data_IF_388318740864
#
_entry.id   IF_388318740864
#
_cell.length_a   1.000
_cell.length_b   1.000
_cell.length_c   1.000
_cell.angle_alpha   90.00
_cell.angle_beta   90.00
_cell.angle_gamma   90.00
#
_symmetry.space_group_name_H-M   'P 1'
#
loop_
_entity.id
_entity.type
_entity.pdbx_description
1 polymer ?
#
# COMPACT_ATOMS: atom_id res chain seq x y z
N UNK A 1 -29.36 4.57 -0.90
CA UNK A 1 -28.25 4.96 -1.20
C UNK A 1 -26.86 4.09 -0.32
N UNK A 2 -27.52 3.64 1.02
CA UNK A 2 -26.43 2.72 1.70
C UNK A 2 -26.48 1.24 1.00
N UNK A 3 -27.04 1.02 1.05
CA UNK A 3 -27.52 -0.14 -0.15
C UNK A 3 -26.16 -1.02 -1.11
N UNK A 4 -26.25 0.21 -1.72
CA UNK A 4 -25.98 0.63 -3.24
C UNK A 4 -24.31 0.67 -2.90
N UNK A 5 -23.98 1.35 -2.08
CA UNK A 5 -22.45 1.91 -1.43
C UNK A 5 -22.15 0.73 -0.88
N UNK A 6 -22.15 -0.48 0.13
CA UNK A 6 -22.18 -1.66 0.68
C UNK A 6 -22.11 -2.32 -0.79
N UNK A 7 -22.91 -2.74 -1.70
CA UNK A 7 -22.38 -3.21 -2.99
C UNK A 7 -21.22 -3.31 -3.92
N UNK A 8 -21.01 -1.84 -4.20
CA UNK A 8 -19.86 -1.40 -4.31
C UNK A 8 -18.45 -1.77 -4.01
N UNK A 9 -18.36 -1.50 -2.76
CA UNK A 9 -17.12 -1.63 -1.81
C UNK A 9 -17.08 -3.14 -1.86
N UNK A 10 -18.30 -4.23 -1.84
CA UNK A 10 -18.18 -5.56 -1.92
C UNK A 10 -17.43 -6.04 -3.08
N UNK A 11 -18.14 -5.44 -4.64
CA UNK A 11 -17.39 -5.33 -5.34
C UNK A 11 -16.16 -5.33 -5.65
N UNK A 12 -15.69 -4.39 -5.27
CA UNK A 12 -14.49 -3.97 -5.65
C UNK A 12 -13.22 -4.61 -4.38
N UNK A 13 -13.49 -4.86 -3.70
CA UNK A 13 -13.09 -5.80 -2.20
C UNK A 13 -13.19 -7.10 -3.33
N UNK A 14 -14.10 -7.66 -3.83
CA UNK A 14 -14.06 -8.67 -4.01
C UNK A 14 -12.94 -8.66 -5.31
N UNK A 15 -13.19 -8.11 -6.11
CA UNK A 15 -12.40 -7.66 -7.00
C UNK A 15 -10.38 -7.81 -6.71
N UNK A 16 -10.02 -6.86 -5.52
CA UNK A 16 -8.90 -7.27 -4.97
C UNK A 16 -8.76 -8.62 -4.03
N UNK A 17 -9.51 -8.68 -3.69
CA UNK A 17 -9.20 -10.25 -2.85
C UNK A 17 -9.10 -11.58 -4.02
N UNK A 18 -9.74 -11.16 -5.70
CA UNK A 18 -9.56 -12.67 -6.04
C UNK A 18 -8.52 -12.19 -7.04
N UNK A 19 -7.62 -11.07 -7.33
CA UNK A 19 -6.33 -10.65 -8.25
C UNK A 19 -5.20 -10.32 -7.06
N UNK A 20 -5.65 -10.05 -5.89
CA UNK A 20 -4.40 -9.06 -5.20
C UNK A 20 -3.96 -9.75 -4.24
N UNK A 21 -4.98 -10.75 -3.99
CA UNK A 21 -4.22 -11.43 -2.10
C UNK A 21 -4.89 -10.72 -1.08
N UNK A 22 -5.54 -9.74 -1.19
CA UNK A 22 -6.57 -9.36 -0.25
C UNK A 22 -7.64 -9.84 1.04
N UNK A 23 -7.18 -10.18 2.07
CA UNK A 23 -8.00 -11.05 2.84
C UNK A 23 -8.07 -10.02 4.18
N UNK A 24 -9.04 -10.89 4.97
CA UNK A 24 -9.02 -10.47 6.44
C UNK A 24 -7.86 -10.91 7.39
N UNK A 25 -7.82 -10.47 8.09
CA UNK A 25 -8.07 -9.26 8.69
C UNK A 25 -7.43 -7.78 7.58
N UNK A 26 -8.29 -7.11 7.72
CA UNK A 26 -7.57 -5.81 6.56
C UNK A 26 -7.15 -4.89 7.08
N UNK A 27 -5.84 -5.08 7.01
CA UNK A 27 -4.72 -3.98 7.04
C UNK A 27 -4.74 -3.06 6.99
N UNK A 28 -5.51 -1.88 7.29
CA UNK A 28 -5.96 -0.03 7.29
C UNK A 28 -4.55 0.50 7.35
N UNK A 29 -3.85 1.23 6.62
CA UNK A 29 -2.87 1.62 6.94
C UNK A 29 -2.75 3.15 6.76
N UNK A 30 -3.34 3.82 7.98
CA UNK A 30 -3.72 5.52 8.28
C UNK A 30 -2.69 6.36 8.19
N UNK A 31 -2.90 7.30 7.53
CA UNK A 31 -1.93 8.63 7.26
C UNK A 31 -2.73 9.95 8.53
N UNK A 32 -1.92 10.89 8.71
CA UNK A 32 -2.18 11.81 9.53
C UNK A 32 -3.59 12.60 8.84
N UNK A 33 -4.03 12.55 7.72
CA UNK A 33 -4.71 13.65 7.43
C UNK A 33 -5.90 12.62 7.18
N UNK A 34 -6.19 11.69 6.95
CA UNK A 34 -6.95 10.63 7.45
C UNK A 34 -8.11 10.28 8.66
N UNK A 35 -6.64 10.73 9.83
CA UNK A 35 -6.67 10.48 11.30
C UNK A 35 -7.39 12.02 11.27
N UNK A 36 -7.38 13.40 11.06
CA UNK A 36 -7.85 14.62 11.16
C UNK A 36 -9.16 14.43 10.59
N UNK A 37 -9.45 14.32 9.27
CA UNK A 37 -10.75 14.11 8.80
C UNK A 37 -11.62 13.31 9.64
N UNK A 38 -11.34 11.81 10.18
CA UNK A 38 -12.01 11.22 10.94
C UNK A 38 -12.65 12.10 12.48
N UNK A 39 -11.76 12.75 12.80
CA UNK A 39 -11.90 13.58 14.27
C UNK A 39 -12.94 14.76 13.67
N UNK A 40 -12.67 15.46 12.68
CA UNK A 40 -13.32 16.30 12.14
C UNK A 40 -14.96 16.46 11.61
N UNK A 41 -15.14 14.91 10.66
CA UNK A 41 -16.36 14.15 10.42
C UNK A 41 -16.95 13.36 11.44
N UNK A 42 -16.12 13.18 13.01
CA UNK A 42 -16.54 12.13 14.05
C UNK A 42 -17.25 11.36 13.66
N UNK A 43 -16.53 10.41 12.43
CA UNK A 43 -15.84 8.95 11.85
C UNK A 43 -15.73 8.37 12.73
N UNK A 44 -16.20 6.97 13.53
CA UNK A 44 -15.64 6.29 14.16
C UNK A 44 -15.05 5.35 13.57
N UNK A 45 -13.99 5.19 13.65
CA UNK A 45 -13.05 3.90 12.42
C UNK A 45 -13.12 2.74 12.45
N UNK A 46 -13.17 2.45 14.06
CA UNK A 46 -13.52 0.98 14.57
C UNK A 46 -14.66 0.23 13.83
N UNK A 47 -15.81 1.34 13.99
CA UNK A 47 -17.27 0.49 13.42
C UNK A 47 -17.68 0.91 12.47
N UNK A 48 -16.92 1.98 11.55
CA UNK A 48 -17.50 1.97 9.94
C UNK A 48 -16.45 1.20 9.10
N UNK A 49 -15.02 1.22 9.84
CA UNK A 49 -14.45 0.14 8.50
C UNK A 49 -14.94 -0.97 8.48
N UNK A 50 -14.98 -2.06 9.80
CA UNK A 50 -15.59 -3.54 9.63
C UNK A 50 -16.94 -3.51 8.73
N UNK A 51 -17.27 -2.56 9.23
CA UNK A 51 -18.71 -2.00 8.17
C UNK A 51 -18.99 -2.04 6.90
N UNK A 52 -18.05 -1.09 6.51
CA UNK A 52 -17.74 -0.59 5.14
C UNK A 52 -16.96 -2.14 4.53
N UNK A 53 -16.14 -2.17 4.69
CA UNK A 53 -16.11 -4.09 4.70
C UNK A 53 -16.41 -4.90 4.24
N UNK A 54 -17.24 -5.39 5.41
CA UNK A 54 -18.04 -6.13 5.55
C UNK A 54 -17.14 -7.37 6.67
N UNK A 55 -15.97 -6.85 7.48
CA UNK A 55 -15.06 -7.92 7.38
C UNK A 55 -14.28 -6.92 8.61
N UNK A 56 -13.37 -7.90 9.65
CA UNK A 56 -12.72 -7.61 9.96
C UNK A 56 -11.59 -6.35 9.46
N UNK A 57 -11.62 -5.22 10.30
CA UNK A 57 -10.57 -4.34 9.86
C UNK A 57 -9.59 -3.91 11.15
N UNK A 58 -8.11 -4.12 10.69
CA UNK A 58 -6.86 -3.87 11.07
C UNK A 58 -5.96 -2.48 11.34
N UNK A 59 -6.74 -1.83 11.93
CA UNK A 59 -6.16 -0.73 11.81
C UNK A 59 -4.38 -0.13 12.46
N UNK A 60 -3.67 -0.20 10.98
CA UNK A 60 -2.09 0.45 11.24
C UNK A 60 -1.68 1.49 10.86
N UNK A 61 -0.57 2.19 11.14
CA UNK A 61 -0.06 3.83 11.14
C UNK A 61 1.88 3.30 10.91
N UNK A 62 2.51 3.83 10.87
CA UNK A 62 3.94 4.07 10.45
C UNK A 62 4.32 5.20 11.62
N UNK A 63 6.47 4.85 12.45
CA UNK A 63 6.40 5.33 13.12
C UNK A 63 6.72 7.23 12.48
N UNK A 64 6.84 6.87 11.08
CA UNK A 64 7.01 8.29 10.56
C UNK A 64 6.08 9.04 10.56
N UNK A 65 4.41 8.67 10.06
CA UNK A 65 3.72 9.11 10.02
C UNK A 65 3.48 9.58 11.97
N UNK A 66 3.67 8.96 12.87
CA UNK A 66 3.63 9.31 14.33
C UNK A 66 4.52 10.45 14.21
N UNK A 67 5.50 10.92 14.19
CA UNK A 67 6.56 11.66 13.52
C UNK A 67 6.36 12.86 13.66
N UNK A 68 5.16 12.75 12.40
CA UNK A 68 4.91 14.13 11.30
C UNK A 68 3.73 14.64 12.45
N UNK A 69 2.57 13.84 12.68
CA UNK A 69 2.08 14.04 13.75
C UNK A 69 2.20 15.28 14.99
N UNK A 70 3.79 14.44 15.43
CA UNK A 70 4.15 15.19 16.99
C UNK A 70 5.01 16.48 16.69
N UNK A 71 5.38 16.53 15.36
CA UNK A 71 6.00 17.79 14.58
C UNK A 71 5.19 19.31 14.80
N UNK A 72 3.84 18.86 14.23
CA UNK A 72 2.06 18.88 13.84
C UNK A 72 1.95 19.50 15.00
N UNK A 73 2.10 19.46 16.33
CA UNK A 73 2.01 19.73 17.90
C UNK A 73 0.11 19.45 18.19
N UNK A 74 -0.20 20.74 19.08
CA UNK A 74 -1.59 20.48 19.86
C UNK A 74 -2.83 20.64 18.57
N UNK A 75 -2.65 21.37 17.29
CA UNK A 75 -3.81 21.24 16.44
C UNK A 75 -4.19 19.63 16.05
N UNK A 76 -3.20 19.03 15.92
CA UNK A 76 -3.77 17.42 15.44
C UNK A 76 -3.07 16.49 16.44
N UNK A 77 -3.39 16.98 17.74
CA UNK A 77 -3.63 16.08 19.09
C UNK A 77 -4.17 14.97 18.86
N UNK A 78 -5.52 15.20 18.90
CA UNK A 78 -6.90 14.15 18.65
C UNK A 78 -6.28 13.49 17.44
N UNK A 79 -5.32 13.62 16.33
CA UNK A 79 -5.07 12.78 15.43
C UNK A 79 -4.13 11.77 15.46
N UNK A 80 -2.94 12.36 16.31
CA UNK A 80 -1.78 11.70 16.81
C UNK A 80 -2.50 10.78 17.82
N UNK A 81 -3.61 10.79 18.67
CA UNK A 81 -4.23 9.66 19.65
C UNK A 81 -4.87 8.68 18.53
N UNK A 82 -5.30 8.85 17.36
CA UNK A 82 -5.92 7.97 16.67
C UNK A 82 -4.62 6.85 16.18
N UNK A 83 -3.76 7.64 15.50
CA UNK A 83 -2.71 6.91 15.30
C UNK A 83 -2.01 6.13 16.44
N UNK A 84 -1.64 6.65 17.49
CA UNK A 84 -1.21 5.78 18.59
C UNK A 84 -1.77 4.60 18.92
N UNK A 85 -3.45 4.60 19.09
CA UNK A 85 -4.03 3.46 19.49
C UNK A 85 -4.07 2.64 18.40
N UNK A 86 -3.57 2.55 17.12
CA UNK A 86 -3.22 1.41 15.45
C UNK A 86 -1.97 0.78 16.15
N UNK A 87 -1.67 -0.04 14.94
CA UNK A 87 -0.50 -1.26 15.22
C UNK A 87 0.52 -0.09 14.72
N UNK A 88 1.59 0.04 14.96
CA UNK A 88 2.78 0.63 14.47
C UNK A 88 3.65 -0.71 13.45
N UNK A 89 3.69 -0.79 12.30
CA UNK A 89 4.26 -1.44 11.35
C UNK A 89 5.76 -0.79 11.10
N UNK A 90 6.37 -1.33 10.96
CA UNK A 90 8.14 -0.88 10.46
C UNK A 90 7.86 -0.62 9.47
N UNK A 91 8.37 0.31 8.84
CA UNK A 91 8.89 1.14 8.03
C UNK A 91 10.58 1.08 8.00
N UNK A 92 10.95 1.14 6.49
CA UNK A 92 12.37 1.05 6.27
C UNK A 92 13.55 2.27 6.65
N UNK A 93 12.39 3.91 7.29
CA UNK A 93 12.56 4.90 7.54
C UNK A 93 13.61 4.98 8.85
N UNK A 94 13.92 3.93 9.85
CA UNK A 94 14.51 4.27 11.31
C UNK A 94 15.21 5.09 11.59
N UNK A 95 16.29 5.56 10.67
CA UNK A 95 17.45 6.19 10.55
C UNK A 95 16.77 7.80 10.10
N UNK A 96 16.32 7.94 9.18
CA UNK A 96 16.25 8.99 8.18
C UNK A 96 14.59 9.17 8.57
N UNK A 97 14.13 9.78 9.42
CA UNK A 97 12.37 9.62 8.91
C UNK A 97 12.43 10.52 7.70
N UNK A 98 11.08 10.17 7.53
CA UNK A 98 10.35 10.81 6.20
C UNK A 98 9.49 11.34 6.37
N UNK A 99 8.69 11.72 5.65
CA UNK A 99 6.70 12.26 5.30
C UNK A 99 6.25 10.93 5.73
N UNK A 100 4.93 11.59 6.40
CA UNK A 100 3.93 9.92 6.39
C UNK A 100 3.27 9.70 5.00
N UNK A 101 3.28 10.64 3.59
CA UNK A 101 3.26 10.26 2.67
C UNK A 101 4.08 9.28 1.83
N UNK A 102 5.17 9.94 1.65
CA UNK A 102 6.49 9.10 1.31
C UNK A 102 6.78 7.75 2.25
N UNK A 103 6.72 7.48 3.36
CA UNK A 103 6.53 6.60 4.20
C UNK A 103 5.25 5.45 3.65
N UNK A 104 4.25 6.20 3.48
CA UNK A 104 3.16 5.36 3.01
C UNK A 104 2.97 4.29 2.12
N UNK A 105 3.85 5.23 0.86
CA UNK A 105 4.26 4.77 -0.33
C UNK A 105 5.20 3.51 -0.31
N UNK A 106 6.18 3.85 0.59
CA UNK A 106 7.42 3.04 0.30
C UNK A 106 6.63 1.17 0.92
N UNK A 107 5.97 1.47 2.08
CA UNK A 107 4.96 0.56 3.01
C UNK A 107 4.66 -0.76 1.63
N UNK A 108 4.21 -0.16 0.47
CA UNK A 108 3.59 -0.16 -0.47
C UNK A 108 3.82 -0.35 -2.31
N UNK A 109 5.25 -0.30 -2.07
CA UNK A 109 6.15 -0.71 -2.79
C UNK A 109 6.45 -1.81 -3.19
N UNK A 110 6.96 -2.60 -4.44
CA UNK A 110 7.26 -3.83 -4.82
C UNK A 110 5.69 -4.64 -5.05
N UNK A 111 4.26 -3.93 -5.04
CA UNK A 111 3.40 -4.70 -5.37
C UNK A 111 2.62 -4.65 -4.23
N UNK A 112 3.06 -4.12 -3.11
CA UNK A 112 2.02 -4.60 -1.55
C UNK A 112 2.03 -5.37 -0.93
N UNK A 113 3.60 -6.11 -0.65
CA UNK A 113 3.58 -7.58 -0.69
C UNK A 113 2.70 -7.50 0.98
N UNK A 114 2.43 -6.52 1.79
CA UNK A 114 1.72 -6.74 2.93
C UNK A 114 0.20 -6.73 2.66
N UNK A 115 -0.06 -6.50 1.82
CA UNK A 115 -1.67 -6.10 0.84
C UNK A 115 -2.66 -4.99 2.01
N UNK A 116 -1.93 -4.09 1.85
CA UNK A 116 -2.54 -3.18 2.91
C UNK A 116 -3.46 -2.28 2.09
N UNK A 117 -4.45 -1.71 2.44
CA UNK A 117 -5.29 -0.82 1.91
C UNK A 117 -4.80 0.81 2.64
N UNK A 118 -4.95 1.48 1.85
CA UNK A 118 -3.99 2.96 1.88
C UNK A 118 -5.25 3.56 1.90
N UNK A 119 -5.17 4.97 3.20
CA UNK A 119 -6.38 5.32 3.74
C UNK A 119 -5.98 6.38 3.71
N UNK A 120 -6.10 7.82 2.87
CA UNK A 120 -5.58 9.30 3.01
C UNK A 120 -6.82 10.10 2.15
N UNK A 121 -6.80 11.64 3.18
CA UNK A 121 -7.69 12.54 2.21
C UNK A 121 -6.31 13.15 1.47
N UNK A 122 -4.96 12.93 1.59
CA UNK A 122 -4.28 13.93 0.73
C UNK A 122 -4.41 13.49 -0.85
N UNK A 123 -4.61 14.57 -1.32
CA UNK A 123 -4.87 14.29 -2.61
C UNK A 123 -3.36 13.67 -3.86
N UNK A 124 -2.69 14.11 -3.30
CA UNK A 124 -1.08 14.08 -3.82
C UNK A 124 -0.98 12.40 -3.36
N UNK A 125 -1.32 11.98 -2.24
CA UNK A 125 -1.05 10.76 -2.01
C UNK A 125 -1.53 9.77 -2.77
N UNK A 126 -3.17 10.25 -2.67
CA UNK A 126 -3.88 9.30 -3.34
C UNK A 126 -3.80 9.21 -5.09
N UNK A 127 -3.39 10.10 -5.61
CA UNK A 127 -2.58 10.34 -7.16
C UNK A 127 -1.50 8.83 -6.87
N UNK A 128 -0.72 9.01 -6.29
CA UNK A 128 0.60 8.03 -6.40
C UNK A 128 0.40 6.93 -6.27
N UNK A 129 -0.72 6.46 -4.96
CA UNK A 129 -1.43 5.50 -4.68
C UNK A 129 -1.98 4.59 -5.94
N UNK A 130 -2.33 5.62 -6.99
CA UNK A 130 -3.42 4.91 -7.76
C UNK A 130 -2.68 4.73 -9.06
N UNK A 131 -1.40 4.91 -9.38
CA UNK A 131 0.03 4.52 -10.24
C UNK A 131 0.31 3.41 -9.64
N UNK A 132 0.21 3.04 -9.05
CA UNK A 132 0.54 1.60 -8.72
C UNK A 132 -0.87 0.64 -8.64
N UNK A 133 -0.55 -0.35 -9.27
CA UNK A 133 -1.41 -1.52 -9.44
C UNK A 133 -1.83 -2.43 -7.90
N UNK A 134 -3.16 -2.55 -7.67
CA UNK A 134 -3.18 -3.34 -6.53
C UNK A 134 -3.12 -2.90 -5.69
N UNK A 135 -3.87 -1.47 -5.25
CA UNK A 135 -3.58 -1.00 -4.20
C UNK A 135 -5.08 -0.59 -3.69
N UNK A 136 -5.51 -0.83 -2.97
CA UNK A 136 -6.66 -0.38 -2.56
C UNK A 136 -6.41 0.76 -2.06
N UNK A 137 -7.51 1.55 -2.04
CA UNK A 137 -7.95 3.24 -2.05
C UNK A 137 -8.91 3.64 -1.21
N UNK A 138 -9.20 4.32 0.21
CA UNK A 138 -10.15 4.44 0.80
C UNK A 138 -9.75 5.76 1.42
N UNK A 139 -11.23 6.43 1.32
CA UNK A 139 -10.94 8.14 1.73
C UNK A 139 -12.42 8.68 2.65
N UNK A 140 -12.67 9.50 3.30
CA UNK A 140 -13.74 9.42 3.68
C UNK A 140 -14.33 11.26 3.28
N UNK A 141 -15.56 10.78 2.55
CA UNK A 141 -16.59 11.71 2.01
C UNK A 141 -17.66 12.22 3.06
N UNK A 142 -17.55 13.08 3.27
CA UNK A 142 -18.33 14.11 4.31
C UNK A 142 -18.02 13.09 6.12
N UNK A 143 -19.15 12.38 6.19
CA UNK A 143 -19.28 11.41 7.40
C UNK A 143 -18.64 10.13 6.87
N UNK A 144 -18.59 9.54 6.37
CA UNK A 144 -18.33 7.82 5.28
C UNK A 144 -17.21 8.08 4.77
N UNK A 145 -16.60 6.76 5.23
CA UNK A 145 -15.67 6.13 4.63
C UNK A 145 -16.20 5.46 3.12
N UNK A 146 -15.57 5.86 2.33
CA UNK A 146 -15.53 5.29 0.78
C UNK A 146 -14.27 3.98 0.11
N UNK A 147 -14.42 3.00 -0.08
CA UNK A 147 -13.64 2.30 -0.67
C UNK A 147 -13.67 2.86 -2.29
N UNK A 148 -12.11 3.26 -3.19
CA UNK A 148 -12.68 3.73 -4.06
C UNK A 148 -12.56 2.47 -5.34
N UNK A 149 -13.15 2.70 -6.41
CA UNK A 149 -13.18 1.96 -7.28
C UNK A 149 -11.91 1.54 -7.63
N UNK A 150 -11.14 0.32 -8.50
CA UNK A 150 -9.98 -0.64 -8.99
C UNK A 150 -9.67 1.06 -9.83
N UNK A 151 -8.42 1.53 -9.66
CA UNK A 151 -7.48 2.26 -10.46
C UNK A 151 -7.11 1.87 -12.10
N UNK A 152 -7.50 2.21 -12.90
CA UNK A 152 -7.27 2.12 -14.34
C UNK A 152 -5.90 1.02 -14.60
N UNK A 153 -4.91 1.75 -14.05
CA UNK A 153 -3.36 0.91 -14.06
C UNK A 153 -4.05 -0.16 -13.35
N UNK A 154 -4.72 -0.72 -11.76
CA UNK A 154 -5.31 -1.79 -11.32
C UNK A 154 -5.68 -2.87 -12.64
N UNK A 155 -6.71 -2.34 -13.27
CA UNK A 155 -7.77 -3.31 -14.02
C UNK A 155 -6.97 -3.12 -15.22
N UNK A 156 -6.05 -2.78 -15.61
CA UNK A 156 -4.94 -2.71 -16.85
C UNK A 156 -3.91 -3.86 -16.70
N UNK A 157 -3.58 -3.55 -15.41
CA UNK A 157 -2.54 -4.75 -14.76
C UNK A 157 -2.94 -6.36 -14.65
N UNK A 158 -4.87 -5.80 -14.53
CA UNK A 158 -5.19 -7.58 -14.46
C UNK A 158 -5.44 -8.22 -15.63
N UNK A 159 -5.85 -7.16 -16.83
CA UNK A 159 -5.95 -7.91 -18.18
C UNK A 159 -4.71 -8.25 -18.54
N UNK A 160 -4.05 -7.64 -18.24
CA UNK A 160 -2.39 -8.02 -19.08
C UNK A 160 -1.91 -9.69 -18.94
N UNK A 161 -2.39 -9.65 -16.98
CA UNK A 161 -1.88 -10.92 -16.48
C UNK A 161 -3.05 -11.68 -17.37
N UNK A 162 -4.45 -11.68 -17.05
CA UNK A 162 -5.17 -12.91 -17.61
C UNK A 162 -4.71 -12.93 -19.67
N UNK A 163 -4.07 -12.00 -20.14
CA UNK A 163 -3.78 -11.93 -21.76
C UNK A 163 -2.41 -12.90 -21.65
N UNK A 164 -1.67 -13.16 -20.68
CA UNK A 164 -0.22 -14.13 -20.11
C UNK A 164 0.57 -12.86 -20.66
N UNK A 165 0.57 -11.70 -20.70
CA UNK A 165 1.20 -10.88 -20.96
C UNK A 165 2.37 -10.31 -19.71
N UNK A 166 1.77 -10.54 -18.17
CA UNK A 166 2.57 -10.28 -17.40
C UNK A 166 2.28 -11.54 -16.14
N UNK A 167 3.04 -12.10 -15.40
CA UNK A 167 3.24 -12.87 -14.74
C UNK A 167 2.34 -12.23 -12.94
N UNK A 168 1.98 -12.81 -12.93
CA UNK A 168 0.83 -12.77 -11.58
C UNK A 168 2.10 -12.65 -10.17
N UNK A 169 1.93 -12.01 -9.20
CA UNK A 169 3.07 -11.87 -8.12
C UNK A 169 2.93 -13.60 -7.45
N UNK A 170 1.98 -14.54 -7.33
CA UNK A 170 2.30 -15.74 -7.45
C UNK A 170 3.20 -17.08 -7.98
N UNK A 171 2.79 -16.23 -9.08
CA UNK A 171 3.64 -17.14 -10.29
C UNK A 171 5.26 -16.54 -10.40
N UNK A 172 5.06 -15.23 -9.75
CA UNK A 172 6.49 -14.84 -9.59
C UNK A 172 7.50 -15.42 -8.43
N UNK A 173 6.56 -16.03 -7.53
CA UNK A 173 6.82 -16.42 -6.18
C UNK A 173 7.29 -17.96 -6.57
N UNK A 174 6.62 -18.75 -7.55
CA UNK A 174 6.43 -20.02 -7.72
C UNK A 174 8.25 -20.04 -9.17
N UNK A 175 7.74 -19.28 -9.97
CA UNK A 175 9.18 -18.99 -10.84
C UNK A 175 10.74 -18.64 -10.10
N UNK A 176 10.89 -18.23 -8.86
CA UNK A 176 11.58 -17.88 -7.56
C UNK A 176 12.10 -19.10 -7.04
N UNK A 177 11.18 -19.66 -6.88
CA UNK A 177 11.09 -20.72 -6.41
C UNK A 177 12.20 -21.98 -7.09
N UNK A 178 11.45 -22.29 -7.90
CA UNK A 178 11.65 -23.45 -8.85
C UNK A 178 12.96 -22.83 -9.59
N UNK A 179 13.65 -21.56 -9.50
CA UNK A 179 14.86 -21.61 -10.10
C UNK A 179 16.15 -21.07 -9.08
N UNK A 180 15.58 -21.27 -7.89
CA UNK A 180 16.09 -21.42 -6.52
C UNK A 180 16.60 -23.11 -6.49
N UNK A 181 15.51 -23.87 -6.70
CA UNK A 181 15.37 -25.69 -6.54
C UNK A 181 16.81 -26.10 -8.04
N UNK A 182 16.17 -25.76 -9.28
CA UNK A 182 17.23 -25.37 -10.44
C UNK A 182 18.85 -25.42 -10.31
N UNK A 183 19.20 -24.00 -9.24
CA UNK A 183 20.45 -23.53 -8.97
C UNK A 183 20.59 -22.83 -9.64
N UNK A 184 19.60 -21.92 -10.46
CA UNK A 184 19.87 -21.08 -11.66
C UNK A 184 19.62 -19.51 -11.22
N UNK A 185 19.63 -19.29 -9.90
CA UNK A 185 19.85 -18.23 -9.36
C UNK A 185 21.48 -17.57 -9.87
N UNK A 186 21.41 -16.20 -9.95
CA UNK A 186 22.86 -15.91 -10.74
C UNK A 186 23.51 -15.12 -9.49
N UNK A 187 24.53 -15.75 -8.61
CA UNK A 187 25.15 -15.09 -7.69
C UNK A 187 25.66 -13.46 -8.06
N UNK A 188 25.31 -12.30 -7.09
CA UNK A 188 25.76 -11.42 -7.00
C UNK A 188 27.20 -10.82 -7.51
N UNK A 189 28.00 -11.70 -7.09
CA UNK A 189 29.30 -11.94 -7.48
C UNK A 189 30.04 -11.81 -9.05
N UNK A 190 28.85 -12.56 -9.43
CA UNK A 190 29.15 -12.72 -11.31
C UNK A 190 29.20 -11.49 -12.46
N UNK A 191 27.95 -10.90 -11.25
CA UNK A 191 27.40 -9.56 -11.96
C UNK A 191 28.28 -8.62 -11.83
N UNK A 192 29.29 -8.34 -10.50
CA UNK A 192 30.43 -7.39 -10.34
C UNK A 192 31.66 -8.48 -11.13
N UNK A 193 31.98 -8.93 -11.30
CA UNK A 193 33.13 -9.58 -12.09
C UNK A 193 32.61 -9.54 -13.86
N UNK A 194 31.21 -8.77 -14.20
CA UNK A 194 31.29 -8.65 -15.99
C UNK A 194 31.03 -7.32 -15.91
N UNK A 195 30.50 -6.33 -15.30
CA UNK A 195 30.96 -4.87 -14.85
C UNK A 195 32.36 -4.43 -15.26
N UNK A 196 33.42 -5.24 -14.31
CA UNK A 196 34.92 -4.98 -14.31
C UNK A 196 35.52 -5.43 -16.03
N UNK A 197 35.03 -6.22 -16.00
CA UNK A 197 36.09 -6.96 -17.56
C UNK A 197 35.40 -6.17 -18.77
N UNK A 198 34.24 -5.47 -18.88
CA UNK A 198 33.82 -4.25 -19.85
C UNK A 198 34.43 -2.81 -19.90
N UNK A 199 34.64 -2.58 -18.61
CA UNK A 199 35.77 -1.25 -18.48
C UNK A 199 37.00 -1.28 -18.94
N UNK A 200 37.72 -2.38 -19.16
CA UNK A 200 38.94 -2.58 -19.79
C UNK A 200 38.84 -2.79 -21.18
N UNK A 201 38.97 -1.21 -21.64
CA UNK A 201 39.44 -1.23 -23.24
C UNK A 201 40.54 -0.33 -23.28
N UNK A 202 42.03 -0.70 -24.08
CA UNK A 202 42.73 0.08 -24.05
C UNK A 202 42.76 1.56 -24.72
N UNK A 203 43.15 2.55 -24.44
CA UNK A 203 43.42 3.78 -25.23
C UNK A 203 44.47 3.20 -26.49
N UNK A 204 44.83 3.31 -27.21
CA UNK A 204 45.54 3.20 -28.19
C UNK A 204 45.07 5.08 -29.41
N UNK A 205 46.70 5.39 -28.57
CA UNK A 205 47.79 6.60 -29.37
C UNK A 205 48.48 5.84 -30.35
#
# INVERSE_FOLDING_TARGET
MKITRQKHAKKHLGFFSNNFGVREPYQILLDSTFCQAALRGHVRLREQLPRCLMGEAQLCTTRCVLKELETLGKDLYGAKLIAQKSQVRNCPHFKNAVSGSDCLLSMVEEGNPHHYLVVTQDQNLSVKVKKKAGIPLMFIIQNTIVLDRPSPKTIAFVKAVELGQLVSVHEKESIKQLKEEQGLMKNPEQRRRKKTRENKWPQSS
#
